data_IF_926634448671
#
_entry.id   IF_926634448671
#
_cell.length_a   1.000
_cell.length_b   1.000
_cell.length_c   1.000
_cell.angle_alpha   90.00
_cell.angle_beta   90.00
_cell.angle_gamma   90.00
#
_symmetry.space_group_name_H-M   'P 1'
#
loop_
_entity.id
_entity.type
_entity.pdbx_description
1 polymer ?
#
# COMPACT_ATOMS: atom_id res chain seq x y z
N UNK A 1 17.01 34.58 -29.94
CA UNK A 1 16.16 33.56 -30.43
C UNK A 1 16.63 32.09 -29.78
N UNK A 2 18.09 31.95 -30.02
CA UNK A 2 18.63 30.56 -29.55
C UNK A 2 18.94 30.74 -27.94
N UNK A 3 18.72 31.83 -27.04
CA UNK A 3 19.58 31.65 -25.62
C UNK A 3 17.79 31.35 -25.10
N UNK A 4 16.91 31.96 -25.31
CA UNK A 4 15.33 31.63 -24.86
C UNK A 4 14.53 30.04 -24.95
N UNK A 5 15.74 29.18 -26.45
CA UNK A 5 15.04 27.99 -26.29
C UNK A 5 16.15 27.11 -25.58
N UNK A 6 16.97 27.08 -25.27
CA UNK A 6 17.98 26.86 -24.31
C UNK A 6 17.88 27.13 -22.85
N UNK A 7 17.31 28.57 -22.33
CA UNK A 7 16.85 28.35 -21.33
C UNK A 7 15.11 27.54 -20.94
N UNK A 8 14.44 27.78 -21.79
CA UNK A 8 13.22 26.95 -21.89
C UNK A 8 13.64 25.10 -22.01
N UNK A 9 14.68 24.77 -22.52
CA UNK A 9 15.16 23.52 -22.67
C UNK A 9 15.34 23.33 -21.12
N UNK A 10 16.31 23.55 -21.19
CA UNK A 10 17.01 23.41 -19.23
C UNK A 10 16.10 23.36 -18.19
N UNK A 11 14.89 24.02 -17.96
CA UNK A 11 13.51 24.36 -16.89
C UNK A 11 12.82 23.28 -17.20
N UNK A 12 12.53 22.63 -18.52
CA UNK A 12 11.85 21.63 -18.69
C UNK A 12 12.86 20.07 -18.30
N UNK A 13 13.99 20.41 -18.42
CA UNK A 13 14.50 18.83 -17.73
C UNK A 13 14.79 18.85 -16.15
N UNK A 14 15.01 20.38 -15.51
CA UNK A 14 14.98 20.42 -14.41
C UNK A 14 13.67 19.78 -13.47
N UNK A 15 12.41 20.90 -14.45
CA UNK A 15 11.18 19.81 -13.66
C UNK A 15 10.69 18.30 -14.03
N UNK A 16 11.32 18.05 -15.11
CA UNK A 16 11.41 16.42 -15.26
C UNK A 16 11.67 15.77 -14.57
N UNK A 17 13.09 16.48 -13.89
CA UNK A 17 14.05 15.65 -12.94
C UNK A 17 13.15 15.77 -11.37
N UNK A 18 13.00 17.28 -10.89
CA UNK A 18 12.02 17.12 -9.82
C UNK A 18 11.39 16.35 -9.52
N UNK A 19 10.11 16.00 -10.91
CA UNK A 19 8.49 15.51 -11.03
C UNK A 19 9.03 13.58 -10.41
N UNK A 20 9.96 13.55 -11.23
CA UNK A 20 10.69 11.95 -11.42
C UNK A 20 11.75 11.48 -9.82
N UNK A 21 12.17 12.52 -9.35
CA UNK A 21 12.45 12.76 -7.60
C UNK A 21 11.43 12.62 -6.86
N UNK A 22 10.28 13.62 -6.73
CA UNK A 22 8.86 13.04 -6.06
C UNK A 22 8.26 12.09 -6.15
N UNK A 23 7.67 12.17 -7.52
CA UNK A 23 7.36 10.53 -7.55
C UNK A 23 8.16 8.93 -6.73
N UNK A 24 9.47 9.12 -6.91
CA UNK A 24 10.15 8.00 -6.44
C UNK A 24 10.06 8.10 -4.83
N UNK A 25 10.06 9.03 -4.18
CA UNK A 25 9.64 9.27 -2.49
C UNK A 25 8.42 9.16 -2.05
N UNK A 26 7.55 8.94 -2.96
CA UNK A 26 5.96 8.90 -2.67
C UNK A 26 5.90 7.45 -2.49
N UNK A 27 6.39 6.88 -3.61
CA UNK A 27 6.46 5.35 -4.28
C UNK A 27 7.27 5.07 -2.88
N UNK A 28 7.99 5.24 -2.46
CA UNK A 28 8.80 4.89 -1.37
C UNK A 28 8.59 5.07 0.13
N UNK A 29 7.81 6.46 0.35
CA UNK A 29 6.66 6.52 1.37
C UNK A 29 5.30 5.61 1.49
N UNK A 30 4.99 5.00 0.30
CA UNK A 30 4.23 4.51 0.02
C UNK A 30 4.01 3.37 0.43
N UNK A 31 5.30 2.49 0.21
CA UNK A 31 6.16 1.02 0.61
C UNK A 31 6.37 0.91 1.96
N UNK A 32 7.11 2.52 2.58
CA UNK A 32 6.88 2.07 4.33
C UNK A 32 6.01 2.21 4.85
N UNK A 33 4.99 2.98 4.19
CA UNK A 33 3.56 2.75 4.58
C UNK A 33 2.96 1.70 4.94
N UNK A 34 3.06 1.03 3.90
CA UNK A 34 2.33 -0.93 4.43
C UNK A 34 3.22 -1.73 5.03
N UNK A 35 4.85 -1.73 4.79
CA UNK A 35 5.35 -2.21 5.76
C UNK A 35 5.37 -2.24 7.05
N UNK A 36 5.09 -0.58 7.54
CA UNK A 36 5.17 -0.73 9.01
C UNK A 36 4.07 -1.32 9.36
N UNK A 37 2.69 -0.97 8.66
CA UNK A 37 1.84 -2.26 10.03
C UNK A 37 1.47 -3.56 10.02
N UNK A 38 2.21 -4.05 8.86
CA UNK A 38 2.47 -5.57 9.13
C UNK A 38 3.89 -5.67 10.33
N UNK A 39 4.77 -5.54 10.33
CA UNK A 39 5.87 -5.13 11.54
C UNK A 39 5.41 -4.87 12.31
N UNK A 40 4.13 -3.74 12.82
CA UNK A 40 3.81 -3.54 13.96
C UNK A 40 2.89 -4.56 14.47
N UNK A 41 2.07 -5.88 13.94
CA UNK A 41 1.08 -6.39 14.05
C UNK A 41 2.34 -7.87 14.56
N UNK A 42 3.36 -8.13 14.28
CA UNK A 42 4.24 -9.14 14.29
C UNK A 42 4.97 -8.18 15.69
N UNK A 43 5.32 -7.45 15.84
CA UNK A 43 5.94 -6.74 17.48
C UNK A 43 4.74 -6.67 18.39
N UNK A 44 3.75 -6.19 18.31
CA UNK A 44 2.72 -6.19 19.19
C UNK A 44 2.06 -7.36 19.93
N UNK A 45 2.32 -8.65 18.72
CA UNK A 45 1.63 -9.76 18.83
C UNK A 45 1.53 -10.63 20.18
N UNK A 46 3.14 -10.00 20.96
CA UNK A 46 3.55 -10.94 22.01
C UNK A 46 2.37 -10.10 23.06
N UNK A 47 2.44 -9.17 23.67
CA UNK A 47 1.42 -8.21 24.29
C UNK A 47 -0.09 -8.57 24.25
N UNK A 48 -0.47 -8.80 22.98
CA UNK A 48 -1.72 -9.05 22.30
C UNK A 48 -2.46 -10.10 22.69
N UNK A 49 -1.84 -11.16 22.37
CA UNK A 49 -1.99 -12.58 22.40
C UNK A 49 -2.07 -12.80 24.06
N UNK A 50 -1.63 -12.28 24.85
CA UNK A 50 -1.87 -12.47 26.30
C UNK A 50 -3.39 -11.57 26.82
N UNK A 51 -3.22 -10.61 26.19
CA UNK A 51 -4.51 -9.80 26.57
C UNK A 51 -5.93 -10.22 26.28
N UNK A 52 -5.59 -10.86 24.97
CA UNK A 52 -6.86 -11.51 23.86
C UNK A 52 -6.97 -13.12 24.48
N UNK A 53 -6.17 -13.59 25.46
CA UNK A 53 -6.54 -15.32 26.31
C UNK A 53 -6.13 -15.95 25.13
N UNK A 54 -5.30 -15.71 24.16
CA UNK A 54 -5.32 -16.82 22.95
C UNK A 54 -3.62 -16.99 22.85
N UNK A 55 -3.67 -19.00 22.40
CA UNK A 55 -2.18 -19.55 22.11
C UNK A 55 -1.17 -17.94 20.86
N UNK A 56 -0.49 -18.21 21.25
CA UNK A 56 0.74 -17.40 20.19
C UNK A 56 0.72 -18.17 18.95
N UNK A 57 0.00 -19.35 18.44
CA UNK A 57 -0.07 -19.96 17.30
C UNK A 57 -1.26 -19.29 16.88
N UNK A 58 -1.99 -18.21 17.23
CA UNK A 58 -3.11 -17.87 16.79
C UNK A 58 -2.86 -16.73 15.58
N UNK A 59 -1.19 -16.24 16.24
CA UNK A 59 -0.86 -15.05 15.02
C UNK A 59 -1.11 -15.30 13.63
N UNK A 60 -0.54 -16.80 13.35
CA UNK A 60 -0.39 -17.43 12.03
C UNK A 60 -2.09 -17.62 11.47
N UNK A 61 -2.85 -17.79 11.98
CA UNK A 61 -4.23 -17.38 11.43
C UNK A 61 -4.75 -15.77 10.93
N UNK A 62 -4.35 -15.38 11.84
CA UNK A 62 -4.10 -13.68 11.50
C UNK A 62 -3.68 -13.33 10.48
N UNK A 63 -2.80 -14.03 10.29
CA UNK A 63 -1.38 -13.78 9.32
C UNK A 63 -2.04 -14.50 7.26
N UNK A 64 -2.21 -15.63 7.96
CA UNK A 64 -3.17 -16.05 6.68
C UNK A 64 -4.70 -15.50 6.21
N UNK A 65 -4.96 -14.93 7.25
CA UNK A 65 -6.44 -14.05 6.75
C UNK A 65 -5.86 -12.67 6.51
N UNK A 66 -5.02 -11.83 6.59
CA UNK A 66 -4.48 -10.93 5.86
C UNK A 66 -4.14 -11.37 4.62
N UNK A 67 -3.06 -12.67 4.60
CA UNK A 67 -2.48 -12.52 3.31
C UNK A 67 -3.46 -13.02 2.22
N UNK A 68 -4.59 -13.82 2.37
CA UNK A 68 -5.59 -13.99 1.63
C UNK A 68 -6.36 -12.95 1.45
N UNK A 69 -6.58 -11.66 2.11
CA UNK A 69 -7.52 -10.74 1.68
C UNK A 69 -6.31 -10.09 0.73
N UNK A 70 -5.31 -10.18 0.72
CA UNK A 70 -4.16 -9.40 -0.17
C UNK A 70 -4.17 -10.09 -1.68
N UNK A 71 -3.72 -11.59 -1.49
CA UNK A 71 -4.18 -12.61 -2.89
C UNK A 71 -5.22 -11.52 -3.30
N UNK A 72 -6.00 -11.89 -2.76
CA UNK A 72 -7.81 -11.69 -3.74
C UNK A 72 -7.58 -10.44 -4.31
N UNK A 73 -7.51 -9.63 -3.17
CA UNK A 73 -7.13 -7.63 -3.16
C UNK A 73 -6.38 -7.49 -4.80
N UNK A 74 -5.25 -8.12 -4.47
CA UNK A 74 -4.28 -7.73 -5.93
C UNK A 74 -4.79 -8.49 -7.64
N UNK A 75 -5.34 -9.66 -7.29
CA UNK A 75 -6.20 -10.14 -8.49
C UNK A 75 -7.38 -9.28 -8.85
N UNK A 76 -8.18 -8.56 -8.06
CA UNK A 76 -8.97 -7.50 -8.74
C UNK A 76 -8.65 -6.41 -8.87
N UNK A 77 -7.18 -5.96 -8.23
CA UNK A 77 -6.68 -4.11 -8.39
C UNK A 77 -6.35 -3.89 -10.01
N UNK A 78 -6.29 -5.35 -10.39
CA UNK A 78 -5.94 -4.73 -12.08
C UNK A 78 -7.09 -4.18 -12.95
N UNK A 79 -8.55 -4.97 -12.80
CA UNK A 79 -9.77 -4.31 -13.26
C UNK A 79 -10.29 -3.24 -12.63
N UNK A 80 -10.50 -3.13 -10.64
CA UNK A 80 -10.60 -1.79 -10.57
C UNK A 80 -9.73 -0.48 -10.56
N UNK A 81 -7.97 -0.47 -11.01
CA UNK A 81 -7.43 0.18 -11.26
C UNK A 81 -7.47 1.18 -12.70
N UNK A 82 -8.58 -0.11 -13.79
CA UNK A 82 -8.67 0.43 -15.03
C UNK A 82 -9.87 1.30 -14.95
N UNK A 83 -10.63 0.40 -14.51
CA UNK A 83 -12.32 0.93 -14.32
C UNK A 83 -12.18 2.51 -13.39
N UNK A 84 -11.52 2.69 -12.04
CA UNK A 84 -11.32 3.77 -11.67
C UNK A 84 -10.10 4.45 -11.69
N UNK A 85 -9.32 4.20 -11.53
CA UNK A 85 -7.32 5.25 -12.15
C UNK A 85 -6.98 4.63 -10.54
N UNK A 86 -6.07 4.49 -10.69
CA UNK A 86 -4.72 4.14 -9.48
C UNK A 86 -5.07 5.13 -8.76
N UNK A 87 -5.26 6.22 -8.43
CA UNK A 87 -5.32 7.44 -7.57
C UNK A 87 -6.90 7.03 -6.67
N UNK A 88 -7.68 6.97 -7.02
CA UNK A 88 -8.99 6.29 -6.54
C UNK A 88 -8.96 5.15 -5.70
N UNK A 89 -8.71 3.89 -6.60
CA UNK A 89 -7.82 2.76 -6.14
C UNK A 89 -7.09 2.77 -4.63
N UNK A 90 -6.00 3.67 -5.01
CA UNK A 90 -5.07 3.31 -3.69
C UNK A 90 -5.70 4.50 -2.52
N UNK A 91 -6.20 5.69 -3.03
CA UNK A 91 -6.91 6.04 -2.06
C UNK A 91 -8.38 5.81 -0.87
N UNK A 92 -8.98 5.00 -1.64
CA UNK A 92 -10.10 4.15 -1.42
C UNK A 92 -9.16 2.97 -0.62
N UNK A 93 -8.07 2.24 -0.93
CA UNK A 93 -7.30 0.99 -0.44
C UNK A 93 -6.66 1.29 1.23
N UNK A 94 -6.01 3.01 1.19
CA UNK A 94 -5.49 3.26 2.42
C UNK A 94 -6.37 3.64 3.48
N UNK A 95 -7.18 4.39 3.33
CA UNK A 95 -8.84 4.54 4.03
C UNK A 95 -9.07 3.06 4.68
N UNK A 96 -9.25 1.99 3.56
CA UNK A 96 -9.82 0.79 4.16
C UNK A 96 -8.75 0.62 5.11
N UNK A 97 -7.56 0.21 4.85
CA UNK A 97 -6.49 -0.22 5.32
C UNK A 97 -6.45 0.64 7.22
N UNK A 98 -6.42 1.90 7.07
CA UNK A 98 -6.38 2.72 8.33
C UNK A 98 -7.86 2.64 9.23
N UNK A 99 -9.03 2.17 8.47
CA UNK A 99 -9.99 2.08 9.42
C UNK A 99 -9.77 0.92 10.10
N UNK A 100 -9.34 -0.73 9.47
CA UNK A 100 -9.20 -1.85 10.10
C UNK A 100 -8.16 -1.87 11.10
N UNK A 101 -6.73 -0.88 11.00
CA UNK A 101 -5.97 -0.29 11.88
C UNK A 101 -6.58 0.19 13.41
N UNK A 102 -7.77 1.00 12.97
CA UNK A 102 -8.45 1.90 14.30
C UNK A 102 -9.47 0.28 14.80
N UNK A 103 -9.54 -0.99 14.04
CA UNK A 103 -10.38 -1.38 13.94
C UNK A 103 -9.84 -2.54 15.38
N UNK A 104 -8.45 -2.67 14.57
CA UNK A 104 -7.86 -3.70 16.03
C UNK A 104 -7.30 -2.76 17.24
N UNK A 105 -6.64 -1.67 17.15
CA UNK A 105 -7.28 -0.66 18.30
C UNK A 105 -8.24 -0.85 19.37
N UNK A 106 -9.50 -0.91 18.51
CA UNK A 106 -10.66 -1.19 19.69
C UNK A 106 -10.80 -2.28 19.78
N UNK A 107 -10.19 -3.44 19.41
CA UNK A 107 -10.73 -4.80 19.69
C UNK A 107 -9.88 -5.43 21.19
N UNK A 108 -11.21 -6.42 21.84
CA UNK A 108 -10.55 -6.75 23.11
C UNK A 108 -10.61 -8.64 23.26
N UNK A 109 -11.03 -8.70 21.58
CA UNK A 109 -11.18 -10.06 21.86
C UNK A 109 -10.51 -11.01 19.96
N UNK A 110 -10.71 -12.35 20.38
CA UNK A 110 -9.82 -12.41 18.95
C UNK A 110 -10.66 -12.60 17.54
N UNK A 111 -12.07 -12.74 17.87
CA UNK A 111 -12.96 -12.93 16.62
C UNK A 111 -13.26 -11.91 16.22
N UNK A 112 -13.24 -10.24 16.65
CA UNK A 112 -13.18 -9.25 16.02
C UNK A 112 -12.11 -8.97 15.29
N UNK A 113 -10.78 -9.73 16.10
CA UNK A 113 -9.96 -9.24 15.52
C UNK A 113 -9.27 -9.94 14.07
N UNK A 114 -9.98 -10.69 13.98
CA UNK A 114 -10.05 -11.50 12.63
C UNK A 114 -10.97 -11.19 11.51
N UNK A 115 -11.92 -10.72 11.99
CA UNK A 115 -12.97 -9.60 11.23
C UNK A 115 -12.25 -8.36 10.61
N UNK A 116 -11.29 -7.88 11.22
CA UNK A 116 -10.62 -6.97 10.95
C UNK A 116 -9.48 -7.16 9.92
N UNK A 117 -9.00 -8.31 10.15
CA UNK A 117 -7.62 -8.89 9.30
C UNK A 117 -8.28 -8.44 8.03
N UNK A 118 -9.29 -8.90 7.44
CA UNK A 118 -9.78 -9.28 5.91
C UNK A 118 -10.05 -7.84 5.19
N UNK A 119 -10.26 -6.59 5.77
CA UNK A 119 -10.30 -5.57 5.31
C UNK A 119 -8.96 -4.90 4.99
N UNK A 120 -8.00 -5.41 6.13
CA UNK A 120 -6.69 -4.39 6.37
C UNK A 120 -5.98 -5.21 4.97
N UNK A 121 -6.09 -6.83 4.66
CA UNK A 121 -5.17 -7.27 3.89
C UNK A 121 -5.99 -6.99 3.15
N UNK A 122 -7.42 -6.84 2.32
CA UNK A 122 -7.75 -6.53 1.13
C UNK A 122 -7.05 -4.73 0.58
N UNK A 123 -7.15 -3.82 1.49
CA UNK A 123 -6.67 -3.03 1.65
C UNK A 123 -5.22 -2.66 0.56
N UNK A 124 -4.26 -3.30 2.01
CA UNK A 124 -3.01 -3.82 1.72
C UNK A 124 -2.57 -4.09 0.04
N UNK A 125 -3.33 -5.20 -0.55
CA UNK A 125 -3.29 -6.08 -1.38
C UNK A 125 -3.30 -5.31 -2.42
N UNK A 126 -4.19 -4.34 -2.44
CA UNK A 126 -5.01 -3.19 -3.45
C UNK A 126 -3.77 -2.47 -3.80
N UNK A 127 -3.62 -1.59 -3.13
CA UNK A 127 -1.99 -0.59 -2.71
C UNK A 127 -0.96 -1.41 -3.40
N UNK A 128 -0.65 -2.33 -3.19
CA UNK A 128 0.74 -2.80 -3.64
C UNK A 128 0.10 -3.22 -5.19
N UNK A 129 -0.71 -4.01 -5.36
CA UNK A 129 -0.66 -4.17 -6.98
C UNK A 129 -0.96 -2.52 -7.92
N UNK A 130 -1.64 -1.86 -7.01
CA UNK A 130 -1.90 -0.51 -7.58
C UNK A 130 -0.06 0.46 -7.51
N UNK A 131 0.62 0.55 -6.84
CA UNK A 131 1.45 0.93 -6.99
C UNK A 131 2.75 0.01 -8.20
N UNK A 132 2.36 -1.06 -7.95
CA UNK A 132 3.37 -1.98 -8.65
C UNK A 132 2.93 -2.09 -10.46
N UNK A 133 1.81 -1.66 -10.70
CA UNK A 133 1.46 -1.40 -12.09
C UNK A 133 1.79 -0.03 -12.74
N UNK A 134 1.65 0.83 -11.45
CA UNK A 134 2.12 2.14 -11.73
C UNK A 134 3.61 2.38 -11.87
N UNK A 135 4.36 1.47 -11.11
CA UNK A 135 6.10 1.87 -11.48
C UNK A 135 6.16 1.02 -12.43
N UNK A 136 5.47 -0.18 -13.08
CA UNK A 136 5.79 -1.09 -13.86
C UNK A 136 5.15 0.01 -15.80
N UNK A 137 4.53 0.89 -15.65
CA UNK A 137 4.21 1.41 -16.56
C UNK A 137 5.01 2.66 -16.75
N UNK A 138 5.77 3.29 -15.87
CA UNK A 138 5.99 4.39 -15.65
C UNK A 138 8.01 4.12 -16.14
N UNK A 139 8.28 3.41 -15.41
CA UNK A 139 9.55 2.42 -15.98
C UNK A 139 9.71 2.03 -17.26
N UNK A 140 9.11 1.19 -17.60
CA UNK A 140 8.85 0.30 -19.09
C UNK A 140 8.45 1.71 -20.28
N UNK A 141 8.20 2.17 -19.92
CA UNK A 141 8.40 3.65 -20.81
C UNK A 141 10.00 4.72 -20.82
N UNK A 142 10.62 4.12 -20.13
CA UNK A 142 11.65 5.22 -19.75
C UNK A 142 13.04 4.11 -20.71
N UNK A 143 12.98 2.70 -21.26
CA UNK A 143 13.72 2.01 -21.30
C UNK A 143 14.10 1.50 -22.91
N UNK A 144 12.61 1.96 -23.71
CA UNK A 144 12.37 1.78 -25.06
C UNK A 144 12.36 3.31 -25.94
N UNK A 145 13.33 4.44 -25.25
CA UNK A 145 13.76 5.40 -25.69
C UNK A 145 15.27 5.53 -26.08
#
# INVERSE_FOLDING_TARGET
MFLTKYSDMHDHAEMRKKMSSLLIAIIYLAFISLGLPDSLIGSAWPVMHTQLNVPTSYAGIVTMLIAGGTIVSSLFSDRLTRKFGAGMVTSCSVLLTALALMGFSVTHSFAPLCIWAIPYGLGAGAIDAALNNYVALHFKARHMS
#
